data_IF_842597787872
#
_entry.id   IF_842597787872
#
_cell.length_a   1.000
_cell.length_b   1.000
_cell.length_c   1.000
_cell.angle_alpha   90.00
_cell.angle_beta   90.00
_cell.angle_gamma   90.00
#
_symmetry.space_group_name_H-M   'P 1'
#
loop_
_entity.id
_entity.type
_entity.pdbx_description
1 polymer ?
#
# COMPACT_ATOMS: atom_id res chain seq x y z
N UNK A 1 7.96 15.10 -11.56
CA UNK A 1 8.22 14.58 -11.88
C UNK A 1 7.48 13.29 -12.16
N UNK A 2 7.91 11.97 -13.30
CA UNK A 2 7.43 11.36 -13.42
C UNK A 2 8.34 10.14 -13.24
N UNK A 3 8.57 9.59 -12.34
CA UNK A 3 9.64 8.06 -11.94
C UNK A 3 8.93 7.03 -12.06
N UNK A 4 9.85 6.32 -12.65
CA UNK A 4 9.57 4.55 -12.60
C UNK A 4 9.56 4.13 -11.26
N UNK A 5 8.15 3.18 -11.24
CA UNK A 5 8.13 1.99 -9.51
C UNK A 5 9.95 1.43 -9.68
N UNK A 6 9.93 0.58 -10.40
CA UNK A 6 11.67 0.15 -10.52
C UNK A 6 13.02 1.15 -10.07
N UNK A 7 12.58 2.90 -10.46
CA UNK A 7 13.85 3.18 -10.46
C UNK A 7 13.72 3.73 -8.98
N UNK A 8 12.83 3.93 -8.17
CA UNK A 8 12.43 3.76 -6.74
C UNK A 8 12.80 2.87 -5.57
N UNK A 9 12.48 1.30 -6.26
CA UNK A 9 13.15 0.28 -5.52
C UNK A 9 15.17 0.59 -5.00
N UNK A 10 14.80 0.43 -3.80
CA UNK A 10 16.06 0.42 -3.17
C UNK A 10 16.34 1.96 -2.81
N UNK A 11 15.49 2.97 -2.53
CA UNK A 11 15.88 4.27 -1.93
C UNK A 11 15.22 4.06 -0.61
N UNK A 12 16.05 4.68 -0.11
CA UNK A 12 16.11 5.09 1.24
C UNK A 12 15.13 5.56 2.03
N UNK A 13 14.04 5.50 2.71
CA UNK A 13 12.90 5.89 3.52
C UNK A 13 13.35 6.81 4.52
N UNK A 14 13.08 7.76 4.52
CA UNK A 14 13.57 8.54 6.29
C UNK A 14 12.66 9.13 6.74
N UNK A 15 12.42 8.52 7.71
CA UNK A 15 11.37 8.71 9.00
C UNK A 15 11.87 10.70 9.60
N UNK A 16 11.05 11.22 10.57
CA UNK A 16 11.51 12.39 10.86
C UNK A 16 12.88 12.29 11.79
N UNK A 17 13.07 11.18 12.77
CA UNK A 17 13.80 10.41 13.85
C UNK A 17 14.90 9.95 13.48
N UNK A 18 14.97 9.59 11.48
CA UNK A 18 15.61 8.68 11.11
C UNK A 18 15.51 7.69 9.93
N UNK A 19 16.95 7.13 9.47
CA UNK A 19 16.35 6.16 8.44
C UNK A 19 15.19 5.13 8.63
N UNK A 20 14.06 4.83 8.33
CA UNK A 20 13.69 3.20 8.59
C UNK A 20 14.09 2.00 7.71
N UNK A 21 14.74 1.97 6.41
CA UNK A 21 15.11 1.39 5.84
C UNK A 21 14.83 1.78 4.35
N UNK A 22 14.93 0.75 3.20
CA UNK A 22 14.58 0.64 1.71
C UNK A 22 13.52 -0.08 1.25
N UNK A 23 13.24 0.87 0.33
CA UNK A 23 11.61 0.57 -0.82
C UNK A 23 11.38 -0.88 -1.36
N UNK A 24 11.28 -2.00 -0.55
CA UNK A 24 11.38 -3.26 -1.04
C UNK A 24 10.38 -3.15 -2.76
N UNK A 25 9.32 -2.94 -2.27
CA UNK A 25 7.91 -3.04 -3.76
C UNK A 25 6.93 -2.28 -3.53
N UNK A 26 5.99 -1.79 -4.25
CA UNK A 26 5.03 -1.22 -4.24
C UNK A 26 3.71 -2.01 -4.40
N UNK A 27 2.81 -1.80 -3.35
CA UNK A 27 1.25 -2.14 -4.06
C UNK A 27 0.62 -0.79 -4.63
N UNK A 28 -0.52 -1.43 -5.26
CA UNK A 28 -1.49 -0.73 -5.88
C UNK A 28 -2.70 -1.24 -6.07
N UNK A 29 -3.89 0.03 -6.25
CA UNK A 29 -4.70 -0.56 -6.04
C UNK A 29 -5.59 -0.24 -7.89
N UNK A 30 -5.95 -1.48 -8.37
CA UNK A 30 -5.87 -1.73 -10.19
C UNK A 30 -7.28 -1.08 -11.01
N UNK A 31 -8.20 -0.41 -9.52
CA UNK A 31 -9.53 0.67 -9.69
C UNK A 31 -9.28 2.07 -10.17
N UNK A 32 -8.83 2.26 -8.82
CA UNK A 32 -7.89 3.78 -9.05
C UNK A 32 -6.80 3.71 -9.82
N UNK A 33 -5.93 3.02 -9.82
CA UNK A 33 -4.77 3.27 -10.43
C UNK A 33 -3.84 3.84 -9.85
N UNK A 34 -3.89 3.92 -8.19
CA UNK A 34 -2.33 4.28 -7.69
C UNK A 34 -1.95 3.41 -6.63
N UNK A 35 -1.01 4.05 -6.34
CA UNK A 35 -0.17 3.08 -5.29
C UNK A 35 -0.91 3.54 -4.00
N UNK A 36 -0.90 2.34 -2.89
CA UNK A 36 -1.52 2.15 -1.60
C UNK A 36 -0.58 2.43 -0.81
N UNK A 37 0.21 1.11 -0.99
CA UNK A 37 1.43 0.98 -0.07
C UNK A 37 2.64 0.79 -0.66
N UNK A 38 3.60 1.66 -0.40
CA UNK A 38 5.00 0.88 0.23
C UNK A 38 5.73 -0.01 0.97
N UNK A 39 6.43 -0.99 0.41
CA UNK A 39 7.17 -1.92 1.17
C UNK A 39 8.30 -1.71 1.58
N UNK A 40 8.48 -1.34 2.81
CA UNK A 40 9.69 -0.89 3.27
C UNK A 40 10.39 -2.30 4.21
N UNK A 41 11.58 -2.51 3.31
CA UNK A 41 12.29 -3.61 4.39
C UNK A 41 13.52 -2.31 5.21
N UNK A 42 12.75 -2.43 6.61
CA UNK A 42 13.76 -1.94 7.70
C UNK A 42 15.27 -2.82 7.79
N UNK A 43 16.04 -1.81 8.34
CA UNK A 43 17.46 -2.32 8.78
C UNK A 43 17.44 -2.88 9.96
N UNK A 44 18.40 -3.32 10.27
CA UNK A 44 18.49 -4.17 11.91
C UNK A 44 18.37 -3.58 12.83
N UNK A 45 17.44 -2.26 13.20
CA UNK A 45 16.81 -1.85 14.60
C UNK A 45 15.16 -2.19 14.15
N UNK A 46 14.86 -2.67 13.27
CA UNK A 46 13.87 -3.23 13.57
C UNK A 46 13.60 -4.55 13.15
N UNK A 47 15.26 -5.59 13.27
CA UNK A 47 15.39 -6.99 12.84
C UNK A 47 15.34 -7.57 11.44
N UNK A 48 14.84 -6.26 10.36
CA UNK A 48 14.68 -6.64 8.46
C UNK A 48 13.12 -6.65 8.41
N UNK A 49 12.36 -6.74 10.05
CA UNK A 49 10.95 -6.72 9.42
C UNK A 49 10.54 -5.61 8.06
N UNK A 50 9.60 -5.93 7.17
CA UNK A 50 9.27 -5.41 6.10
C UNK A 50 7.86 -4.70 6.99
N UNK A 51 7.87 -3.29 6.83
CA UNK A 51 6.16 -2.72 7.15
C UNK A 51 5.87 -2.07 5.40
N UNK A 52 4.16 -1.62 6.03
CA UNK A 52 3.90 -1.15 4.77
C UNK A 52 3.68 0.25 5.39
N UNK A 53 3.83 1.60 4.23
CA UNK A 53 3.65 2.60 4.45
C UNK A 53 2.67 3.30 3.42
N UNK A 54 1.73 4.00 3.73
CA UNK A 54 0.63 4.87 2.73
C UNK A 54 1.31 5.99 2.23
N UNK A 55 1.16 6.20 0.71
CA UNK A 55 1.40 7.75 0.34
C UNK A 55 1.05 8.41 0.78
N UNK A 56 0.34 9.15 1.79
CA UNK A 56 -0.33 9.92 2.63
C UNK A 56 0.66 10.28 3.46
N UNK A 57 1.69 9.67 3.73
CA UNK A 57 2.79 9.91 4.73
C UNK A 57 3.88 10.18 4.53
N UNK A 58 3.66 10.52 2.91
CA UNK A 58 4.91 10.81 1.97
C UNK A 58 5.51 12.21 1.74
N UNK A 59 6.40 12.52 1.86
CA UNK A 59 6.78 13.26 0.74
C UNK A 59 7.39 13.33 -0.58
N UNK A 60 7.51 14.49 -1.17
CA UNK A 60 8.07 14.18 -2.67
C UNK A 60 9.74 13.42 -2.40
N UNK A 61 9.66 12.35 -3.68
CA UNK A 61 10.62 11.50 -3.53
C UNK A 61 11.43 12.44 -4.08
N UNK A 62 13.20 12.05 -3.61
CA UNK A 62 14.22 12.88 -3.95
C UNK A 62 15.32 11.73 -5.03
N UNK A 63 15.42 12.11 -6.04
CA UNK A 63 15.95 11.18 -7.05
C UNK A 63 17.44 11.24 -7.02
N UNK A 64 17.88 12.63 -6.88
CA UNK A 64 19.48 12.85 -6.89
C UNK A 64 19.97 11.99 -5.36
N UNK A 65 19.22 12.07 -4.13
CA UNK A 65 19.54 11.38 -3.34
C UNK A 65 18.81 9.56 -3.22
N UNK A 66 18.18 9.77 -4.14
CA UNK A 66 17.08 7.66 -3.93
C UNK A 66 16.90 8.03 -2.27
N UNK A 67 16.02 9.29 -1.55
CA UNK A 67 15.52 9.35 -0.88
C UNK A 67 14.25 9.22 -0.72
N UNK A 68 13.28 8.80 -0.32
CA UNK A 68 12.27 9.30 0.10
C UNK A 68 11.55 9.28 2.07
N UNK A 69 11.33 10.72 1.67
CA UNK A 69 10.78 11.12 3.18
C UNK A 69 9.38 10.68 3.48
N UNK A 70 9.58 10.13 4.84
CA UNK A 70 8.19 10.21 5.61
C UNK A 70 7.59 10.89 6.87
N UNK A 71 6.83 11.15 6.92
CA UNK A 71 6.10 11.99 7.91
C UNK A 71 5.89 11.08 9.03
N UNK A 72 6.39 10.04 9.54
CA UNK A 72 6.50 9.12 10.83
C UNK A 72 8.09 9.20 11.52
N UNK A 73 7.62 8.89 12.55
CA UNK A 73 8.87 8.46 13.38
C UNK A 73 9.13 7.14 13.49
N UNK A 74 10.60 6.51 13.90
CA UNK A 74 10.78 4.95 13.76
C UNK A 74 9.70 4.43 15.67
N UNK A 75 9.06 4.86 16.33
CA UNK A 75 8.70 4.69 17.16
C UNK A 75 7.44 4.00 16.86
N UNK A 76 6.34 4.94 16.00
CA UNK A 76 5.43 4.63 15.44
C UNK A 76 5.15 3.76 14.36
N UNK A 77 6.82 3.23 13.39
CA UNK A 77 6.44 2.34 12.61
C UNK A 77 6.54 0.97 12.91
N UNK A 78 7.50 1.19 14.60
CA UNK A 78 8.23 -0.04 15.58
C UNK A 78 6.88 -0.61 15.71
N UNK A 79 5.90 0.38 16.35
CA UNK A 79 4.52 -0.49 16.88
C UNK A 79 3.68 -0.79 15.75
N UNK A 80 3.64 -0.65 13.99
CA UNK A 80 2.84 -0.87 13.38
C UNK A 80 2.33 -2.84 13.57
N UNK A 81 0.94 -2.94 13.36
CA UNK A 81 1.07 -4.50 12.65
C UNK A 81 2.32 -5.03 11.71
N UNK A 82 2.06 -6.73 12.31
CA UNK A 82 3.64 -7.57 11.72
C UNK A 82 2.09 -7.61 10.33
N UNK A 83 2.08 -7.39 9.19
CA UNK A 83 1.69 -7.79 8.16
C UNK A 83 2.96 -8.54 7.25
N UNK A 84 2.55 -10.03 6.92
CA UNK A 84 3.07 -11.08 5.57
C UNK A 84 2.65 -10.55 4.39
N UNK A 85 3.97 -10.05 3.72
CA UNK A 85 4.00 -9.30 2.86
C UNK A 85 4.34 -10.40 1.39
N UNK A 86 4.34 -11.54 1.84
CA UNK A 86 4.47 -12.43 0.76
C UNK A 86 3.22 -13.17 0.79
N UNK A 87 2.14 -13.00 1.55
CA UNK A 87 0.43 -13.64 1.18
C UNK A 87 -0.31 -12.42 0.91
N UNK A 88 -1.13 -12.29 0.05
CA UNK A 88 -1.78 -11.88 -0.42
C UNK A 88 -2.58 -10.37 1.46
N UNK A 89 -2.35 -9.29 1.28
CA UNK A 89 -2.75 -8.84 2.09
C UNK A 89 -4.26 -8.80 2.63
N UNK A 90 -5.16 -8.85 3.25
CA UNK A 90 -6.04 -9.15 3.85
C UNK A 90 -7.11 -7.72 4.30
N UNK A 91 -8.21 -7.34 4.07
CA UNK A 91 -8.82 -5.94 3.95
C UNK A 91 -8.91 -5.40 6.02
N UNK A 92 -8.65 -6.65 6.30
CA UNK A 92 -9.01 -6.80 7.99
C UNK A 92 -7.42 -6.17 8.56
N UNK A 93 -6.17 -6.57 7.79
CA UNK A 93 -4.98 -6.15 7.89
C UNK A 93 -4.68 -4.47 7.65
N UNK A 94 -5.42 -4.15 6.17
CA UNK A 94 -5.27 -2.72 6.01
C UNK A 94 -6.39 -1.79 7.20
N UNK A 95 -7.32 -2.39 7.50
CA UNK A 95 -8.00 -1.59 8.50
C UNK A 95 -7.13 -1.12 9.38
N UNK A 96 -6.60 -2.65 10.20
CA UNK A 96 -5.52 -2.23 11.36
C UNK A 96 -4.81 -1.36 11.32
N UNK A 97 -3.86 -1.56 10.02
CA UNK A 97 -2.58 -0.43 10.09
C UNK A 97 -3.64 0.61 9.69
N UNK A 98 -4.45 1.45 9.37
CA UNK A 98 -4.95 2.46 9.24
C UNK A 98 -5.58 2.86 9.98
N UNK A 99 -5.93 1.75 11.16
CA UNK A 99 -6.54 2.71 12.74
C UNK A 99 -5.09 2.95 13.47
N UNK A 100 -4.05 2.20 13.34
CA UNK A 100 -2.87 2.01 13.87
C UNK A 100 -2.14 3.81 13.96
N UNK A 101 -2.15 4.37 12.16
CA UNK A 101 -1.16 5.69 11.77
C UNK A 101 -2.21 6.62 11.33
N UNK A 102 -3.52 6.28 11.97
CA UNK A 102 -4.70 7.12 11.94
C UNK A 102 -4.87 7.53 10.56
N UNK A 103 -4.37 7.08 9.61
CA UNK A 103 -4.86 7.34 7.86
C UNK A 103 -6.21 7.34 7.43
N UNK A 104 -6.52 8.29 6.81
CA UNK A 104 -7.94 8.25 5.93
C UNK A 104 -8.73 6.50 5.58
N UNK A 105 -9.53 5.85 5.86
CA UNK A 105 -9.63 4.51 5.48
C UNK A 105 -10.30 5.17 4.07
N UNK A 106 -10.13 4.32 2.89
CA UNK A 106 -10.19 4.48 1.68
C UNK A 106 -10.89 3.36 0.84
N UNK A 107 -11.41 2.48 1.54
CA UNK A 107 -11.73 1.27 1.22
C UNK A 107 -13.03 1.08 1.41
N UNK A 108 -13.65 1.37 0.35
CA UNK A 108 -15.26 1.02 0.41
C UNK A 108 -15.80 0.98 -1.17
N UNK A 109 -16.44 0.68 -1.57
CA UNK A 109 -17.58 0.35 -2.84
C UNK A 109 -18.40 1.86 -2.67
N UNK A 110 -17.86 2.38 -3.44
CA UNK A 110 -19.05 4.19 -3.53
C UNK A 110 -18.20 4.87 -2.60
N UNK A 111 -17.80 6.11 -3.46
CA UNK A 111 -17.76 7.25 -2.84
C UNK A 111 -18.55 7.58 -1.94
N UNK A 112 -18.14 8.35 -0.87
CA UNK A 112 -18.36 9.74 -0.09
C UNK A 112 -17.56 9.54 1.34
N UNK A 113 -16.80 10.58 1.47
CA UNK A 113 -16.10 10.76 2.74
C UNK A 113 -17.16 10.33 3.89
N UNK A 114 -17.29 9.12 4.54
CA UNK A 114 -18.03 8.49 5.36
C UNK A 114 -17.35 8.50 6.47
N UNK A 115 -17.61 9.07 7.72
CA UNK A 115 -17.00 9.05 8.82
C UNK A 115 -16.91 7.97 9.15
N UNK A 116 -15.76 6.82 10.29
CA UNK A 116 -15.25 5.69 10.82
C UNK A 116 -17.12 5.52 11.93
N UNK A 117 -17.49 4.60 11.59
CA UNK A 117 -18.50 4.10 12.36
C UNK A 117 -17.92 3.68 13.71
N UNK A 118 -17.51 4.30 14.56
CA UNK A 118 -17.72 4.48 15.91
C UNK A 118 -18.50 2.87 16.57
N UNK A 119 -17.98 1.42 17.08
CA UNK A 119 -18.83 0.73 17.69
C UNK A 119 -19.74 1.59 18.47
N UNK A 120 -20.88 1.94 18.47
CA UNK A 120 -21.87 1.67 18.90
C UNK A 120 -22.59 0.46 19.66
N UNK A 121 -22.23 0.27 20.49
CA UNK A 121 -22.89 -0.72 21.59
C UNK A 121 -24.16 -1.14 20.76
N UNK A 122 -24.26 -2.88 20.51
CA UNK A 122 -25.38 -3.72 20.48
C UNK A 122 -26.40 -3.54 21.64
N UNK A 123 -27.11 -3.67 21.06
CA UNK A 123 -28.87 -4.18 20.75
C UNK A 123 -29.48 -4.77 20.20
N UNK A 124 -29.83 -6.18 20.45
CA UNK A 124 -30.81 -7.08 19.92
C UNK A 124 -31.65 -6.61 18.65
N UNK A 125 -31.50 -7.25 17.43
CA UNK A 125 -32.44 -7.53 16.64
C UNK A 125 -32.23 -9.03 15.22
N UNK A 126 -32.33 -9.74 15.54
CA UNK A 126 -32.38 -11.04 14.56
C UNK A 126 -32.64 -10.36 13.47
N UNK A 127 -32.25 -11.44 12.60
CA UNK A 127 -32.63 -11.94 11.58
C UNK A 127 -31.28 -12.87 10.82
N UNK A 128 -30.88 -14.16 11.00
CA UNK A 128 -30.43 -15.23 10.29
C UNK A 128 -29.80 -15.14 9.18
N UNK A 129 -28.59 -15.17 9.09
CA UNK A 129 -27.78 -15.54 8.29
C UNK A 129 -26.62 -16.00 8.34
N UNK A 130 -26.59 -17.77 8.00
CA UNK A 130 -25.40 -18.54 8.42
C UNK A 130 -23.97 -17.97 8.33
N UNK A 131 -23.62 -18.39 9.50
CA UNK A 131 -22.09 -18.53 9.63
C UNK A 131 -21.20 -18.99 8.98
N UNK A 132 -20.21 -17.63 8.28
CA UNK A 132 -18.70 -18.30 7.96
C UNK A 132 -18.51 -17.44 8.54
N UNK A 133 -17.05 -17.90 9.90
CA UNK A 133 -16.08 -17.33 10.29
C UNK A 133 -15.58 -15.96 9.38
N UNK A 134 -15.31 -15.19 10.37
CA UNK A 134 -14.22 -13.99 9.70
C UNK A 134 -13.71 -14.29 8.36
N UNK A 135 -14.13 -14.27 7.60
CA UNK A 135 -13.42 -14.96 5.85
C UNK A 135 -12.49 -13.92 5.89
N UNK A 136 -11.03 -14.26 6.08
CA UNK A 136 -10.00 -13.62 5.42
C UNK A 136 -10.06 -13.57 3.93
N UNK A 137 -10.82 -12.17 3.75
CA UNK A 137 -11.25 -11.60 1.98
C UNK A 137 -9.81 -11.09 1.66
N UNK A 138 -9.05 -11.57 0.78
CA UNK A 138 -8.16 -10.58 0.00
C UNK A 138 -9.10 -9.51 -0.59
N UNK A 139 -8.17 -8.30 -0.45
CA UNK A 139 -8.43 -7.12 -1.50
C UNK A 139 -8.01 -7.64 -3.23
N UNK A 140 -9.12 -8.15 -3.65
CA UNK A 140 -9.09 -8.28 -5.12
C UNK A 140 -8.64 -7.26 -5.94
N UNK A 141 -8.19 -6.24 -5.65
CA UNK A 141 -7.67 -4.47 -6.18
C UNK A 141 -6.50 -4.71 -5.62
N UNK A 142 -5.92 -4.76 -4.85
CA UNK A 142 -4.64 -4.60 -4.25
C UNK A 142 -3.83 -5.91 -5.14
N UNK A 143 -2.66 -4.81 -6.05
CA UNK A 143 -1.71 -5.80 -6.42
C UNK A 143 -0.59 -5.67 -5.99
N UNK A 144 0.59 -6.37 -6.40
CA UNK A 144 2.09 -5.82 -6.00
C UNK A 144 3.06 -5.37 -7.45
N UNK A 145 3.45 -4.68 -7.63
CA UNK A 145 3.91 -4.04 -8.96
C UNK A 145 4.79 -5.19 -9.25
N UNK A 146 5.32 -5.50 -8.33
CA UNK A 146 6.18 -6.58 -8.55
C UNK A 146 5.49 -7.81 -9.46
N UNK A 147 4.61 -8.31 -9.16
CA UNK A 147 3.62 -9.42 -10.04
C UNK A 147 3.45 -8.78 -11.86
N UNK A 148 3.13 -7.42 -11.87
CA UNK A 148 2.40 -6.98 -13.32
C UNK A 148 3.24 -6.70 -13.55
N UNK A 149 4.82 -6.25 -13.22
CA UNK A 149 5.84 -6.01 -14.50
C UNK A 149 6.36 -7.39 -14.90
N UNK A 150 6.08 -7.41 -16.18
CA UNK A 150 6.62 -8.46 -17.10
C UNK A 150 5.72 -9.39 -17.91
N UNK A 151 4.08 -9.24 -17.28
CA UNK A 151 3.05 -9.41 -17.64
C UNK A 151 3.08 -9.35 -19.23
N UNK A 152 2.40 -9.73 -20.06
CA UNK A 152 1.92 -9.79 -21.38
C UNK A 152 0.74 -9.16 -21.74
N UNK A 153 1.06 -8.05 -22.49
CA UNK A 153 -0.03 -7.04 -23.33
C UNK A 153 -0.58 -7.96 -24.25
N UNK A 154 -2.11 -7.81 -24.32
CA UNK A 154 -2.51 -8.90 -25.43
C UNK A 154 -3.80 -7.83 -25.83
N UNK A 155 -3.36 -7.06 -27.55
CA UNK A 155 -5.22 -6.58 -28.26
C UNK A 155 -5.56 -7.48 -28.48
N UNK A 156 -6.86 -6.62 -28.86
CA UNK A 156 -7.72 -7.72 -29.65
C UNK A 156 -7.53 -8.84 -30.94
N UNK A 157 -6.29 -7.94 -31.52
CA UNK A 157 -5.79 -8.79 -32.57
C UNK A 157 -4.27 -9.24 -32.35
N UNK A 158 -3.78 -9.50 -31.28
CA UNK A 158 -2.62 -10.41 -30.93
C UNK A 158 -1.96 -9.59 -29.60
N UNK A 159 -0.38 -10.52 -29.53
CA UNK A 159 0.39 -9.46 -28.21
C UNK A 159 1.06 -8.70 -28.87
N UNK A 160 0.90 -7.85 -27.84
CA UNK A 160 1.30 -6.10 -28.18
C UNK A 160 2.64 -6.31 -27.47
N UNK A 161 3.06 -6.92 -26.32
CA UNK A 161 4.31 -6.39 -25.49
C UNK A 161 4.29 -7.12 -24.35
N UNK A 162 5.26 -7.02 -23.65
CA UNK A 162 4.97 -7.10 -22.23
C UNK A 162 5.03 -5.81 -21.15
N UNK A 163 4.68 -5.82 -19.62
CA UNK A 163 4.92 -4.49 -18.90
C UNK A 163 6.52 -4.58 -18.77
N UNK A 164 6.80 -3.29 -19.26
CA UNK A 164 8.03 -2.86 -18.46
C UNK A 164 8.16 -2.70 -17.28
N UNK A 165 7.66 -1.72 -16.85
CA UNK A 165 7.14 -0.77 -15.84
C UNK A 165 6.31 0.17 -15.38
N UNK A 166 6.04 0.76 -14.68
CA UNK A 166 4.95 1.89 -13.91
C UNK A 166 5.29 2.76 -13.90
N UNK A 167 4.49 3.76 -14.35
CA UNK A 167 5.70 5.47 -14.13
C UNK A 167 4.58 5.87 -13.62
N UNK A 168 4.90 6.43 -11.86
CA UNK A 168 3.98 7.55 -11.52
C UNK A 168 4.43 8.83 -10.79
N UNK A 169 2.84 9.57 -11.01
CA UNK A 169 2.87 10.92 -10.50
C UNK A 169 3.33 11.19 -9.30
N UNK A 170 4.57 11.32 -8.69
CA UNK A 170 4.61 11.67 -7.73
C UNK A 170 4.12 12.60 -6.54
N UNK A 171 3.34 13.61 -6.94
CA UNK A 171 2.37 14.40 -6.19
C UNK A 171 1.12 14.07 -5.90
N UNK A 172 0.62 12.84 -6.36
CA UNK A 172 -0.69 12.30 -6.42
C UNK A 172 -0.60 10.63 -6.15
N UNK A 173 0.22 9.83 -5.97
CA UNK A 173 1.04 8.66 -6.41
C UNK A 173 -0.04 7.77 -7.37
N UNK A 174 -0.52 8.73 -8.44
CA UNK A 174 -1.21 7.93 -9.47
C UNK A 174 -0.70 7.30 -10.35
N UNK A 175 -0.97 5.85 -11.07
CA UNK A 175 -0.11 5.68 -12.53
C UNK A 175 -0.65 6.17 -13.53
N UNK A 176 0.02 6.49 -14.00
CA UNK A 176 0.08 7.47 -15.44
C UNK A 176 0.06 6.94 -16.68
N UNK A 177 1.16 5.92 -16.93
CA UNK A 177 1.77 4.84 -18.34
C UNK A 177 2.17 3.59 -17.30
N UNK A 178 1.77 2.92 -18.29
CA UNK A 178 2.66 0.94 -18.30
C UNK A 178 3.58 1.02 -19.66
#
# INVERSE_FOLDING_TARGET
>A
MQPTISSMVGYTIRATDGDLGKVDQFYFDDEAWTIRYVVVKTGNWLSGRKVLISPVAFGTPESASGTLSVKLTRAKVAGSPDIDTQRPIYRQQEVELHAHYQWPWRGGYGGTFGAIPLPLSVDEASSEHESSGPERRDDPHLHATREVIGYHIHATDGKIGHVEDLIVDDENWAIRFI
#
